data_IF_380118163496
#
_entry.id   IF_380118163496
#
_cell.length_a   1.000
_cell.length_b   1.000
_cell.length_c   1.000
_cell.angle_alpha   90.00
_cell.angle_beta   90.00
_cell.angle_gamma   90.00
#
_symmetry.space_group_name_H-M   'P 1'
#
loop_
_entity.id
_entity.type
_entity.pdbx_description
1 polymer ?
#
# COMPACT_ATOMS: atom_id res chain seq x y z
N UNK A 1 4.81 -23.98 -6.42
CA UNK A 1 5.35 -25.42 -5.45
C UNK A 1 6.70 -24.62 -4.80
N UNK A 2 6.95 -25.42 -3.41
CA UNK A 2 8.35 -24.74 -2.54
C UNK A 2 9.39 -24.73 -3.35
N UNK A 3 10.32 -25.03 -4.82
CA UNK A 3 11.00 -25.27 -5.81
C UNK A 3 10.67 -23.78 -6.17
N UNK A 4 9.51 -23.82 -6.90
CA UNK A 4 9.48 -22.27 -7.04
C UNK A 4 10.13 -21.28 -6.58
N UNK A 5 9.19 -20.77 -5.35
CA UNK A 5 9.58 -20.14 -4.30
C UNK A 5 10.62 -20.16 -4.17
N UNK A 6 11.84 -21.02 -3.61
CA UNK A 6 12.87 -21.10 -3.48
C UNK A 6 14.13 -20.29 -4.89
N UNK A 7 13.80 -20.82 -5.83
CA UNK A 7 14.30 -20.34 -7.04
C UNK A 7 13.92 -18.73 -7.26
N UNK A 8 12.71 -18.11 -7.00
CA UNK A 8 12.42 -16.70 -6.98
C UNK A 8 13.33 -16.15 -6.07
N UNK A 9 13.22 -16.75 -4.42
CA UNK A 9 14.39 -16.00 -3.52
C UNK A 9 15.87 -15.99 -3.80
N UNK A 10 15.87 -17.09 -4.53
CA UNK A 10 17.31 -17.34 -4.91
C UNK A 10 17.47 -15.86 -5.52
N UNK A 11 16.95 -16.06 -6.57
CA UNK A 11 17.25 -14.75 -7.57
C UNK A 11 17.04 -13.64 -7.10
N UNK A 12 15.83 -12.91 -6.55
CA UNK A 12 15.75 -12.28 -5.74
C UNK A 12 17.03 -11.29 -4.56
N UNK A 13 17.45 -12.43 -4.02
CA UNK A 13 18.77 -12.13 -3.09
C UNK A 13 19.89 -12.01 -3.62
N UNK A 14 20.11 -12.42 -5.09
CA UNK A 14 21.50 -11.89 -5.49
C UNK A 14 21.32 -10.73 -6.35
N UNK A 15 20.52 -9.58 -5.89
CA UNK A 15 20.68 -8.00 -6.13
C UNK A 15 20.06 -7.44 -5.05
N UNK A 16 19.86 -7.56 -3.66
CA UNK A 16 19.66 -6.99 -2.60
C UNK A 16 19.44 -8.30 -1.49
N UNK A 17 20.01 -7.55 -0.23
CA UNK A 17 19.51 -8.46 0.47
C UNK A 17 17.93 -8.07 1.38
N UNK A 18 16.94 -9.34 1.47
CA UNK A 18 15.69 -9.18 1.48
C UNK A 18 15.71 -9.31 2.83
N UNK A 19 15.98 -8.83 4.02
CA UNK A 19 16.33 -9.23 5.65
C UNK A 19 14.67 -8.92 6.02
N UNK A 20 13.80 -7.77 5.25
CA UNK A 20 12.56 -7.68 5.41
C UNK A 20 11.23 -8.35 4.72
N UNK A 21 11.80 -9.06 3.45
CA UNK A 21 10.72 -9.96 2.97
C UNK A 21 10.51 -11.17 3.54
N UNK A 22 8.99 -11.84 3.51
CA UNK A 22 8.06 -12.49 3.79
C UNK A 22 7.70 -13.46 2.66
N UNK A 23 8.07 -14.34 2.31
CA UNK A 23 7.14 -15.01 1.18
C UNK A 23 6.31 -15.84 2.02
N UNK A 24 4.86 -15.58 1.83
CA UNK A 24 3.89 -16.69 2.79
C UNK A 24 3.76 -17.45 1.18
N UNK A 25 2.77 -18.59 1.77
CA UNK A 25 2.23 -19.62 0.75
C UNK A 25 1.45 -20.25 1.37
N UNK A 26 0.08 -20.97 0.80
CA UNK A 26 -1.11 -21.23 1.15
C UNK A 26 -2.18 -21.99 0.09
N UNK A 27 -3.11 -22.55 0.34
CA UNK A 27 -4.48 -23.01 -1.00
C UNK A 27 -4.70 -21.77 -1.54
N UNK A 28 -5.31 -22.27 -2.79
CA UNK A 28 -5.85 -21.28 -3.48
C UNK A 28 -6.69 -20.18 -2.62
N UNK A 29 -7.91 -21.17 -2.00
CA UNK A 29 -8.90 -20.90 -1.29
C UNK A 29 -8.21 -19.94 -0.06
N UNK A 30 -7.27 -19.72 0.56
CA UNK A 30 -6.98 -19.10 1.76
C UNK A 30 -6.52 -17.64 0.48
N UNK A 31 -5.77 -18.15 0.11
CA UNK A 31 -5.25 -16.59 -0.93
C UNK A 31 -6.25 -15.56 -1.50
N UNK A 32 -7.69 -16.30 -1.59
CA UNK A 32 -8.50 -16.04 -2.27
C UNK A 32 -9.35 -15.41 -0.92
N UNK A 33 -9.53 -15.72 -0.08
CA UNK A 33 -10.11 -15.58 1.45
C UNK A 33 -9.16 -14.07 1.47
N UNK A 34 -7.85 -14.03 1.67
CA UNK A 34 -7.18 -13.12 2.12
C UNK A 34 -7.44 -12.00 1.65
N UNK A 35 -7.24 -12.23 0.00
CA UNK A 35 -7.14 -11.20 -0.68
C UNK A 35 -8.76 -10.21 -1.07
N UNK A 36 -9.87 -11.00 -0.83
CA UNK A 36 -11.15 -10.85 -0.73
C UNK A 36 -11.70 -9.81 0.40
N UNK A 37 -10.57 -10.11 1.71
CA UNK A 37 -10.91 -9.58 2.84
C UNK A 37 -10.15 -7.64 2.66
N UNK A 38 -9.48 -7.85 1.59
CA UNK A 38 -8.51 -6.43 1.37
C UNK A 38 -9.57 -5.48 0.03
N UNK A 39 -9.46 -3.83 0.38
CA UNK A 39 -10.51 -3.46 -0.45
C UNK A 39 -9.12 -3.05 -2.23
N UNK A 40 -9.80 -3.95 -2.49
CA UNK A 40 -8.90 -3.77 -3.69
C UNK A 40 -9.82 -3.11 -5.02
N UNK A 41 -9.00 -2.83 -6.20
CA UNK A 41 -10.13 -2.15 -7.20
C UNK A 41 -10.42 -3.26 -8.52
N UNK A 42 -9.44 -4.33 -8.25
CA UNK A 42 -8.97 -5.17 -8.85
C UNK A 42 -9.32 -6.84 -8.26
N UNK A 43 -10.14 -7.50 -9.07
CA UNK A 43 -10.20 -8.90 -8.65
C UNK A 43 -8.68 -9.64 -8.81
N UNK A 44 -8.79 -10.55 -8.32
CA UNK A 44 -8.12 -11.73 -8.11
C UNK A 44 -8.07 -12.50 -10.08
N UNK A 45 -7.23 -12.63 -10.76
CA UNK A 45 -7.37 -13.56 -12.15
C UNK A 45 -7.86 -14.84 -11.59
N UNK A 46 -8.01 -15.62 -13.21
CA UNK A 46 -8.20 -17.29 -12.89
C UNK A 46 -6.84 -18.40 -12.14
N UNK A 47 -5.57 -17.41 -12.69
CA UNK A 47 -4.45 -17.75 -12.00
C UNK A 47 -4.04 -17.31 -10.41
N UNK A 48 -5.09 -16.95 -9.80
CA UNK A 48 -4.98 -16.33 -8.61
C UNK A 48 -3.56 -15.01 -8.83
N UNK A 49 -3.56 -14.66 -9.74
CA UNK A 49 -2.32 -13.30 -9.99
C UNK A 49 -3.30 -11.74 -9.72
N UNK A 50 -2.33 -11.07 -8.97
CA UNK A 50 -2.71 -9.55 -9.44
C UNK A 50 -1.80 -8.87 -9.11
N UNK A 51 -1.71 -7.41 -9.95
CA UNK A 51 -0.74 -6.31 -9.77
C UNK A 51 -0.50 -5.35 -8.75
N UNK A 52 -1.77 -5.87 -7.89
CA UNK A 52 -1.91 -4.95 -6.97
C UNK A 52 -1.24 -4.81 -5.47
N UNK A 53 -0.52 -3.89 -5.16
CA UNK A 53 0.13 -3.72 -4.14
C UNK A 53 -0.58 -2.95 -2.66
N UNK A 54 0.07 -3.52 -1.67
CA UNK A 54 -1.59 -2.99 -0.28
C UNK A 54 -0.39 -2.52 0.72
N UNK A 55 -0.63 -1.50 1.48
CA UNK A 55 -0.18 -1.00 2.67
C UNK A 55 -0.96 -1.14 4.01
N UNK A 56 -0.74 -2.13 4.66
CA UNK A 56 -0.78 -2.89 6.42
C UNK A 56 -0.22 -1.77 6.78
N UNK A 57 -1.06 -1.49 8.34
CA UNK A 57 -0.65 -1.06 9.44
C UNK A 57 -0.12 -1.94 10.58
N UNK A 58 0.73 -1.88 11.31
CA UNK A 58 0.81 -2.43 12.72
C UNK A 58 -0.02 -2.89 13.23
N UNK A 59 -1.59 -2.41 13.31
CA UNK A 59 -2.61 -2.62 13.90
C UNK A 59 -3.30 -3.35 13.11
N UNK A 60 -3.07 -4.00 11.68
CA UNK A 60 -3.70 -4.96 10.53
C UNK A 60 -5.14 -3.73 9.99
N UNK A 61 -4.93 -2.79 10.02
CA UNK A 61 -5.65 -1.95 9.39
C UNK A 61 -4.81 -1.42 7.82
N UNK A 62 -5.70 -1.49 6.28
CA UNK A 62 -5.36 -1.68 5.27
C UNK A 62 -5.46 0.26 5.44
N UNK A 63 -4.30 0.46 4.57
CA UNK A 63 -3.88 2.17 4.58
C UNK A 63 -3.95 2.36 3.21
N UNK A 64 -4.22 3.91 3.10
CA UNK A 64 -5.01 4.41 1.53
C UNK A 64 -5.07 5.70 1.94
N UNK A 65 -5.63 6.13 0.28
CA UNK A 65 -6.25 7.59 0.91
C UNK A 65 -8.11 7.64 0.43
N UNK A 66 -8.47 8.17 1.37
CA UNK A 66 -9.98 8.81 1.29
C UNK A 66 -10.06 9.37 -0.33
N UNK A 67 -9.86 10.01 -0.43
CA UNK A 67 -9.86 10.91 -1.40
C UNK A 67 -8.28 10.95 -2.22
N UNK A 68 -8.58 10.45 -3.29
CA UNK A 68 -7.65 10.51 -4.84
C UNK A 68 -8.18 11.60 -6.11
N UNK A 69 -8.87 11.95 -6.21
CA UNK A 69 -9.20 13.08 -7.22
C UNK A 69 -8.50 14.41 -7.36
N UNK A 70 -8.29 14.53 -8.65
CA UNK A 70 -7.33 15.42 -8.86
C UNK A 70 -8.23 16.67 -8.85
N UNK A 71 -7.37 17.92 -8.75
CA UNK A 71 -7.79 19.44 -8.83
C UNK A 71 -9.32 19.42 -9.47
N UNK A 72 -9.35 19.36 -10.77
CA UNK A 72 -10.56 19.40 -12.12
C UNK A 72 -11.76 18.54 -11.37
N UNK A 73 -11.37 17.32 -10.45
CA UNK A 73 -12.67 16.28 -10.36
C UNK A 73 -13.12 17.19 -8.73
N UNK A 74 -12.26 17.89 -8.41
CA UNK A 74 -12.88 18.55 -6.93
C UNK A 74 -13.37 19.75 -7.62
N UNK A 75 -12.61 20.58 -8.82
CA UNK A 75 -13.71 21.28 -8.68
C UNK A 75 -15.42 21.38 -9.44
N UNK A 76 -15.37 20.47 -10.07
CA UNK A 76 -16.37 19.46 -10.71
C UNK A 76 -17.40 19.03 -9.50
N UNK A 77 -16.96 18.80 -8.31
CA UNK A 77 -17.50 18.40 -7.28
C UNK A 77 -18.18 16.98 -7.29
N UNK A 78 -17.22 16.07 -8.33
CA UNK A 78 -17.21 14.56 -8.44
C UNK A 78 -17.71 13.89 -7.38
N UNK A 79 -17.78 12.92 -7.36
CA UNK A 79 -18.21 11.87 -6.30
C UNK A 79 -16.81 11.11 -5.24
N UNK A 80 -16.62 11.44 -3.84
CA UNK A 80 -15.19 10.81 -3.63
C UNK A 80 -14.49 9.51 -4.45
N UNK A 81 -13.55 9.57 -4.56
CA UNK A 81 -12.71 8.15 -4.99
C UNK A 81 -11.80 7.94 -4.26
N UNK A 82 -11.66 6.87 -2.93
CA UNK A 82 -10.40 6.31 -2.40
C UNK A 82 -10.22 5.49 -2.77
N UNK A 83 -8.65 5.69 -2.76
CA UNK A 83 -7.41 4.78 -2.99
C UNK A 83 -6.63 3.87 -2.39
N UNK A 84 -6.88 2.82 -2.24
CA UNK A 84 -6.78 1.26 -1.22
C UNK A 84 -5.62 0.76 -1.50
N UNK A 85 -5.39 0.28 -3.14
CA UNK A 85 -4.54 -0.66 -3.71
C UNK A 85 -3.45 0.35 -4.30
N UNK A 86 -2.11 -0.05 -4.88
CA UNK A 86 -1.50 0.72 -5.54
C UNK A 86 -1.30 -0.47 -7.12
N UNK A 87 -0.85 -0.47 -8.07
CA UNK A 87 -0.70 -1.10 -8.93
C UNK A 87 0.71 -1.09 -9.29
N UNK A 88 1.19 -1.99 -8.81
CA UNK A 88 2.95 -1.86 -8.88
C UNK A 88 3.89 -2.58 -10.34
N UNK A 89 3.07 -2.12 -11.47
CA UNK A 89 3.32 -1.92 -13.06
C UNK A 89 3.50 -0.55 -13.04
N UNK A 90 2.80 0.25 -12.71
CA UNK A 90 2.42 1.71 -12.93
C UNK A 90 3.28 2.82 -11.94
N UNK A 91 4.47 3.30 -12.62
CA UNK A 91 5.57 3.45 -11.86
C UNK A 91 5.21 4.79 -10.99
N UNK A 92 3.97 5.62 -11.55
CA UNK A 92 3.22 7.17 -10.99
C UNK A 92 2.41 6.60 -9.90
N UNK A 93 1.82 5.87 -9.70
CA UNK A 93 1.10 5.13 -8.38
C UNK A 93 2.27 4.97 -7.52
N UNK A 94 3.46 4.12 -7.67
CA UNK A 94 4.25 3.31 -6.87
C UNK A 94 4.91 5.03 -6.04
N UNK A 95 5.39 5.42 -7.35
CA UNK A 95 6.70 6.74 -6.94
C UNK A 95 5.68 7.96 -6.26
N UNK A 96 5.15 8.03 -6.67
CA UNK A 96 4.03 9.17 -6.16
C UNK A 96 2.82 9.17 -4.92
N UNK A 97 1.75 8.25 -4.93
CA UNK A 97 0.75 7.99 -4.41
C UNK A 97 1.37 7.52 -3.56
N UNK A 98 1.84 5.86 -3.94
CA UNK A 98 2.13 5.06 -2.48
C UNK A 98 3.07 5.39 -1.42
N UNK A 99 4.64 6.18 -2.23
CA UNK A 99 5.70 6.62 -1.51
C UNK A 99 4.97 7.81 -0.70
N UNK A 100 3.66 8.85 -0.98
CA UNK A 100 3.18 10.15 -0.10
C UNK A 100 2.59 9.16 0.85
N UNK A 101 1.87 8.16 1.06
CA UNK A 101 1.08 7.52 1.72
C UNK A 101 1.90 6.71 2.92
N UNK A 102 3.48 6.35 2.47
CA UNK A 102 4.01 5.51 3.70
C UNK A 102 4.46 6.46 4.24
N UNK A 103 5.19 7.69 3.80
CA UNK A 103 5.27 8.80 4.21
C UNK A 103 4.54 9.29 5.45
N UNK A 104 3.38 9.61 5.17
CA UNK A 104 2.15 9.88 5.95
C UNK A 104 2.08 8.71 7.33
N UNK A 105 1.98 7.56 6.73
CA UNK A 105 2.29 6.37 7.85
C UNK A 105 3.34 6.27 8.99
N UNK A 106 4.70 6.60 8.17
CA UNK A 106 5.53 7.00 9.14
C UNK A 106 5.56 8.11 10.05
N UNK A 107 5.39 9.28 9.48
CA UNK A 107 5.08 10.17 10.46
C UNK A 107 4.11 10.08 10.95
N UNK A 108 3.12 9.32 10.99
CA UNK A 108 2.22 8.94 12.01
C UNK A 108 2.61 8.09 13.27
N UNK A 109 3.37 7.18 12.63
CA UNK A 109 4.26 6.41 13.83
C UNK A 109 5.20 7.31 14.72
N UNK A 110 6.22 7.83 13.90
CA UNK A 110 6.90 9.25 14.53
C UNK A 110 6.19 10.08 15.75
N UNK A 111 5.05 10.95 15.36
CA UNK A 111 4.13 11.74 15.88
C UNK A 111 3.40 10.89 17.19
N UNK A 112 3.08 9.68 16.89
CA UNK A 112 2.26 8.88 18.09
C UNK A 112 3.37 8.59 19.40
N UNK A 113 4.74 7.89 18.71
CA UNK A 113 5.81 8.18 20.11
C UNK A 113 6.30 9.59 20.55
N UNK A 114 5.86 10.48 19.83
CA UNK A 114 6.26 11.95 20.42
C UNK A 114 4.79 12.14 21.37
N UNK A 115 3.74 11.93 21.58
CA UNK A 115 2.87 12.13 21.93
C UNK A 115 2.11 13.29 21.51
N UNK A 116 2.43 13.61 20.10
CA UNK A 116 2.14 14.84 19.53
C UNK A 116 1.09 13.75 18.07
N UNK A 117 0.65 13.33 18.20
CA UNK A 117 -0.92 12.96 16.97
C UNK A 117 -1.92 13.31 17.49
N UNK A 118 -2.52 13.74 16.01
CA UNK A 118 -3.67 14.40 15.58
C UNK A 118 -4.16 13.87 14.67
N UNK A 119 -5.11 12.75 14.58
CA UNK A 119 -5.83 12.61 13.04
C UNK A 119 -6.18 13.23 12.11
N UNK A 120 -6.93 14.56 12.55
CA UNK A 120 -8.13 15.29 11.76
C UNK A 120 -7.04 15.61 10.96
N UNK A 121 -5.76 16.48 11.05
CA UNK A 121 -5.40 17.06 10.18
C UNK A 121 -4.06 16.41 9.83
N UNK A 122 -3.73 15.21 10.01
CA UNK A 122 -2.80 14.12 9.39
C UNK A 122 -2.13 14.23 8.16
N UNK A 123 -3.23 14.37 7.73
CA UNK A 123 -2.34 13.86 5.71
C UNK A 123 -1.93 16.06 5.23
N UNK A 124 -2.95 16.71 5.68
CA UNK A 124 -2.68 18.25 5.47
C UNK A 124 -1.43 18.23 5.97
N UNK A 125 -0.96 18.29 7.37
CA UNK A 125 0.50 18.90 7.85
C UNK A 125 1.38 17.67 7.31
N UNK A 126 1.36 16.81 7.00
CA UNK A 126 2.44 15.46 6.74
C UNK A 126 3.43 15.80 4.94
N UNK A 127 2.30 16.30 4.33
CA UNK A 127 2.55 16.68 2.72
C UNK A 127 3.02 18.02 2.89
N UNK A 128 2.93 18.84 3.08
CA UNK A 128 2.84 20.48 2.96
C UNK A 128 4.66 20.74 3.70
N UNK A 129 5.29 19.53 3.82
CA UNK A 129 7.04 19.68 3.66
C UNK A 129 6.97 20.93 4.89
N UNK A 130 7.23 20.81 5.74
CA UNK A 130 8.03 21.41 6.87
C UNK A 130 9.59 20.59 6.66
N UNK A 131 9.99 20.42 5.84
CA UNK A 131 11.30 19.99 6.21
C UNK A 131 12.36 21.40 6.75
N UNK A 132 12.22 21.41 8.10
CA UNK A 132 12.98 21.82 9.31
C UNK A 132 13.76 20.68 10.25
#
# INVERSE_FOLDING_TARGET
SENSLKNVKKELIKSDELKYWFFATGSDEKIKEIYNSLRSINKLDSSSYTSQVFIVDKQRNQRGRIDDRNDKEIEKNTDLVGLYSYNSVIVSEIKKKMNDDIRILFTEYRQKRKGNFNSNIRRISNLDGNDE
#
